data_IF_222897564869
#
_entry.id   IF_222897564869
#
_cell.length_a   1.000
_cell.length_b   1.000
_cell.length_c   1.000
_cell.angle_alpha   90.00
_cell.angle_beta   90.00
_cell.angle_gamma   90.00
#
_symmetry.space_group_name_H-M   'P 1'
#
loop_
_entity.id
_entity.type
_entity.pdbx_description
1 polymer ?
#
# COMPACT_ATOMS: atom_id res chain seq x y z
N UNK A 1 -9.46 1.11 -2.62
CA UNK A 1 -9.09 0.97 -1.47
C UNK A 1 -9.55 2.45 -0.45
N UNK A 2 -10.04 2.29 0.52
CA UNK A 2 -10.43 3.85 0.61
C UNK A 2 -8.83 4.57 1.21
N UNK A 3 -8.49 5.48 1.24
CA UNK A 3 -7.24 6.13 1.75
C UNK A 3 -7.97 6.94 2.86
N UNK A 4 -7.84 6.05 3.71
CA UNK A 4 -9.02 6.06 5.02
C UNK A 4 -8.57 6.78 6.00
N UNK A 5 -8.19 5.97 6.96
CA UNK A 5 -7.76 6.23 8.27
C UNK A 5 -6.56 7.17 8.81
N UNK A 6 -5.67 7.37 7.89
CA UNK A 6 -4.78 8.23 8.00
C UNK A 6 -5.28 9.76 7.78
N UNK A 7 -6.06 9.85 6.88
CA UNK A 7 -6.62 11.38 6.44
C UNK A 7 -7.34 12.09 7.70
N UNK A 8 -8.20 10.71 8.53
CA UNK A 8 -9.37 11.35 9.74
C UNK A 8 -8.43 11.48 10.58
N UNK A 9 -6.91 10.94 10.76
CA UNK A 9 -5.94 11.12 12.22
C UNK A 9 -5.35 12.38 12.06
N UNK A 10 -5.11 12.74 10.63
CA UNK A 10 -4.13 14.09 10.32
C UNK A 10 -5.28 15.24 10.47
N UNK A 11 -6.66 15.07 9.94
CA UNK A 11 -7.42 15.92 9.05
C UNK A 11 -7.99 16.97 10.18
N UNK A 12 -7.96 16.90 11.69
CA UNK A 12 -7.94 17.89 13.04
C UNK A 12 -6.80 19.31 12.73
N UNK A 13 -5.61 18.57 12.60
CA UNK A 13 -4.30 19.78 12.57
C UNK A 13 -4.16 20.06 11.23
N UNK A 14 -4.95 19.65 10.02
CA UNK A 14 -4.38 20.40 8.77
C UNK A 14 -5.62 21.43 8.44
N UNK A 15 -6.83 21.38 9.19
CA UNK A 15 -7.83 21.55 9.28
C UNK A 15 -7.58 23.34 9.82
N UNK A 16 -6.51 23.02 10.96
CA UNK A 16 -6.04 24.22 12.09
C UNK A 16 -5.27 25.14 10.70
N UNK A 17 -4.87 24.73 10.15
CA UNK A 17 -3.47 25.31 9.39
C UNK A 17 -4.02 26.01 7.65
N UNK A 18 -5.00 25.03 7.34
CA UNK A 18 -5.74 24.96 5.99
C UNK A 18 -7.21 25.19 6.57
N UNK A 19 -7.84 26.02 7.19
CA UNK A 19 -9.38 26.43 7.28
C UNK A 19 -10.43 26.13 6.06
N UNK A 20 -9.92 26.56 5.03
CA UNK A 20 -10.66 26.72 3.57
C UNK A 20 -10.55 25.81 2.73
N UNK A 21 -9.06 24.84 3.13
CA UNK A 21 -9.54 23.51 2.15
C UNK A 21 -10.48 22.62 2.19
N UNK A 22 -11.06 21.97 1.06
CA UNK A 22 -11.90 21.44 1.04
C UNK A 22 -11.31 20.06 0.47
N UNK A 23 -12.02 18.77 1.17
CA UNK A 23 -11.43 17.21 0.89
C UNK A 23 -12.46 17.08 0.00
N UNK A 24 -12.10 16.19 -1.38
CA UNK A 24 -12.98 15.29 -2.18
C UNK A 24 -12.46 13.89 -2.50
N UNK A 25 -13.48 13.05 -2.16
CA UNK A 25 -12.89 11.45 -2.70
C UNK A 25 -13.06 11.05 -4.01
N UNK A 26 -12.41 11.06 -4.49
CA UNK A 26 -12.87 10.71 -6.24
C UNK A 26 -12.30 9.18 -6.64
N UNK A 27 -14.02 8.25 -6.57
CA UNK A 27 -13.48 6.66 -6.66
C UNK A 27 -12.47 6.73 -7.93
N UNK A 28 -11.93 6.06 -8.27
CA UNK A 28 -11.44 5.34 -9.26
C UNK A 28 -11.07 3.99 -9.28
N UNK A 29 -11.15 2.78 -10.26
CA UNK A 29 -10.38 1.52 -10.55
C UNK A 29 -9.38 1.89 -10.34
N UNK A 30 -8.87 0.45 -9.77
CA UNK A 30 -7.05 0.72 -9.53
C UNK A 30 -6.59 -0.69 -10.71
N UNK A 31 -6.58 -0.19 -11.82
CA UNK A 31 -6.18 -1.04 -13.10
C UNK A 31 -4.91 -0.75 -13.35
N UNK A 32 -3.87 -1.43 -14.12
CA UNK A 32 -2.65 -0.90 -14.37
C UNK A 32 -2.81 0.03 -15.71
N UNK A 33 -3.58 0.10 -15.78
CA UNK A 33 -3.74 1.45 -17.24
C UNK A 33 -3.86 2.59 -16.15
N UNK A 34 -5.14 2.53 -15.72
CA UNK A 34 -5.78 3.76 -14.76
C UNK A 34 -4.62 4.07 -13.97
N UNK A 35 -3.63 3.27 -13.28
CA UNK A 35 -2.92 3.67 -11.93
C UNK A 35 -1.84 4.42 -12.74
N UNK A 36 -1.20 4.33 -14.36
CA UNK A 36 -0.07 5.26 -14.76
C UNK A 36 -1.27 6.01 -15.43
N UNK A 37 -1.90 6.12 -15.96
CA UNK A 37 -2.78 7.22 -16.06
C UNK A 37 -2.99 8.46 -15.24
N UNK A 38 -3.69 8.20 -14.13
CA UNK A 38 -3.90 9.24 -13.29
C UNK A 38 -2.74 9.17 -12.81
N UNK A 39 -1.83 8.67 -12.13
CA UNK A 39 -0.47 9.08 -11.60
C UNK A 39 0.64 10.37 -12.39
N UNK A 40 0.05 10.07 -14.18
CA UNK A 40 1.04 10.80 -14.42
C UNK A 40 0.42 12.11 -14.91
N UNK A 41 -0.98 12.30 -14.66
CA UNK A 41 -2.37 13.39 -14.55
C UNK A 41 -2.06 13.69 -13.40
N UNK A 42 -2.03 13.62 -12.32
CA UNK A 42 -1.70 14.24 -10.83
C UNK A 42 -1.70 15.84 -11.10
N UNK A 43 -2.78 16.84 -10.31
CA UNK A 43 -3.29 18.08 -10.49
C UNK A 43 -4.23 18.27 -11.47
N UNK A 44 -4.61 17.34 -12.37
CA UNK A 44 -5.91 17.57 -13.42
C UNK A 44 -7.40 17.48 -12.54
N UNK A 45 -7.93 16.07 -12.42
CA UNK A 45 -8.69 15.31 -11.97
C UNK A 45 -8.58 14.95 -10.67
N UNK A 46 -7.38 14.54 -10.56
CA UNK A 46 -7.44 14.06 -8.86
C UNK A 46 -6.13 14.86 -8.23
N UNK A 47 -5.77 15.42 -7.80
CA UNK A 47 -4.19 15.91 -6.86
C UNK A 47 -3.71 15.34 -6.06
N UNK A 48 -4.21 14.12 -5.28
CA UNK A 48 -3.43 13.22 -4.51
C UNK A 48 -3.84 12.07 -4.28
N UNK A 49 -2.90 10.94 -4.40
CA UNK A 49 -3.19 9.64 -4.55
C UNK A 49 -2.46 9.14 -3.08
N UNK A 50 -2.78 8.10 -2.21
CA UNK A 50 -2.29 7.52 -1.05
C UNK A 50 -1.92 6.29 -1.82
N UNK A 51 -0.58 6.14 -1.16
CA UNK A 51 0.14 4.92 -1.46
C UNK A 51 1.31 4.55 -1.43
N UNK A 52 1.34 3.39 -1.93
CA UNK A 52 3.37 2.55 -1.72
C UNK A 52 3.64 3.40 -3.20
N UNK A 53 5.02 3.49 -2.57
CA UNK A 53 6.14 4.16 -3.81
C UNK A 53 7.62 3.54 -3.52
N UNK A 54 8.32 3.52 -4.89
CA UNK A 54 9.93 3.69 -4.59
C UNK A 54 9.89 5.06 -5.53
N UNK A 55 11.69 5.23 -5.86
CA UNK A 55 12.04 6.19 -6.62
C UNK A 55 11.76 6.11 -7.77
N UNK A 56 11.96 4.88 -8.43
CA UNK A 56 11.83 4.20 -9.97
C UNK A 56 10.11 4.07 -9.85
N UNK A 57 9.23 3.81 -9.60
CA UNK A 57 7.89 3.90 -9.14
C UNK A 57 7.14 5.37 -9.83
N UNK A 58 8.22 6.50 -8.87
CA UNK A 58 7.78 7.66 -9.08
C UNK A 58 8.23 8.44 -10.36
N UNK A 59 9.90 8.13 -10.75
CA UNK A 59 10.15 8.54 -12.31
C UNK A 59 9.39 7.67 -13.30
N UNK A 60 9.14 6.69 -13.29
CA UNK A 60 8.27 6.38 -14.63
C UNK A 60 6.73 6.84 -14.68
N UNK A 61 6.42 7.19 -13.12
CA UNK A 61 5.32 7.61 -13.31
C UNK A 61 5.10 9.13 -13.35
N UNK A 62 6.08 9.84 -13.76
CA UNK A 62 6.80 11.49 -13.45
C UNK A 62 5.57 11.60 -12.75
N UNK A 63 5.47 11.78 -10.97
CA UNK A 63 4.97 12.36 -9.80
C UNK A 63 5.93 12.14 -8.95
N UNK A 64 5.44 13.18 -7.80
CA UNK A 64 5.97 12.95 -6.78
C UNK A 64 5.65 12.37 -5.61
N UNK A 65 6.11 12.41 -4.47
CA UNK A 65 5.80 11.71 -2.99
C UNK A 65 6.59 12.70 -1.85
N UNK A 66 5.11 12.93 -1.04
CA UNK A 66 5.79 13.00 0.40
C UNK A 66 5.16 11.93 0.67
N UNK A 67 6.60 11.38 1.41
CA UNK A 67 6.46 10.28 2.23
C UNK A 67 5.88 10.25 4.17
N UNK A 68 4.84 9.49 4.50
CA UNK A 68 4.58 9.95 5.52
C UNK A 68 5.04 8.89 6.58
N UNK A 69 4.90 7.49 5.64
CA UNK A 69 5.41 6.41 7.34
C UNK A 69 6.20 5.62 5.84
N UNK A 70 7.19 4.18 6.93
CA UNK A 70 7.20 3.30 6.80
C UNK A 70 6.65 2.26 7.10
N UNK A 71 6.20 1.64 6.27
CA UNK A 71 5.42 0.83 6.43
C UNK A 71 5.63 -0.48 6.71
N UNK A 72 5.66 -1.80 7.76
CA UNK A 72 5.80 -3.05 8.03
C UNK A 72 5.05 -3.73 7.22
N UNK A 73 5.96 -4.63 6.23
CA UNK A 73 5.17 -5.76 5.47
C UNK A 73 4.84 -6.95 6.36
N UNK A 74 3.22 -6.97 5.79
CA UNK A 74 2.51 -8.22 6.69
C UNK A 74 1.66 -8.79 5.98
N UNK A 75 1.50 -10.13 6.70
CA UNK A 75 0.51 -11.37 6.51
C UNK A 75 -0.68 -11.03 5.85
N UNK A 76 -1.83 -11.03 5.13
CA UNK A 76 -3.42 -11.12 5.11
C UNK A 76 -3.38 -13.00 5.26
N UNK A 77 -4.49 -13.12 5.90
CA UNK A 77 -4.90 -14.36 5.67
C UNK A 77 -6.75 -14.48 5.76
N UNK A 78 -7.55 -15.31 5.52
CA UNK A 78 -8.49 -15.61 6.02
C UNK A 78 -9.00 -16.06 7.23
N UNK A 79 -9.59 -14.94 7.84
CA UNK A 79 -10.19 -15.58 9.09
C UNK A 79 -10.12 -17.40 10.05
N UNK A 80 -10.65 -17.99 8.44
CA UNK A 80 -10.64 -19.24 8.90
C UNK A 80 -9.41 -20.18 8.67
N UNK A 81 -8.33 -19.38 8.23
CA UNK A 81 -6.56 -20.15 7.75
C UNK A 81 -6.23 -20.26 9.07
N UNK A 82 -5.42 -21.24 8.78
CA UNK A 82 -4.81 -22.37 9.88
C UNK A 82 -3.87 -21.21 10.89
N UNK A 83 -2.96 -20.64 10.36
CA UNK A 83 -2.71 -19.18 10.66
C UNK A 83 -3.31 -18.37 11.35
N UNK A 84 -4.48 -18.21 10.89
CA UNK A 84 -4.96 -16.91 11.22
C UNK A 84 -5.63 -16.88 13.01
N UNK A 85 -4.97 -18.31 13.99
CA UNK A 85 -4.79 -18.55 15.39
C UNK A 85 -3.47 -17.44 15.91
N UNK A 86 -2.63 -17.31 15.08
CA UNK A 86 -1.11 -16.75 15.36
C UNK A 86 -1.44 -15.09 15.78
N UNK A 87 -0.60 -14.66 16.48
CA UNK A 87 -0.34 -13.11 16.69
C UNK A 87 1.14 -12.08 16.13
N UNK A 88 2.15 -13.17 15.30
CA UNK A 88 3.04 -13.12 15.18
C UNK A 88 3.39 -14.01 13.94
N UNK A 89 3.62 -14.12 12.94
CA UNK A 89 3.96 -15.20 12.31
C UNK A 89 5.83 -14.98 11.72
N UNK A 90 6.84 -16.27 11.57
CA UNK A 90 7.76 -16.08 10.92
C UNK A 90 8.14 -16.56 9.50
N UNK A 91 9.04 -16.59 8.91
CA UNK A 91 9.16 -16.96 7.94
C UNK A 91 9.29 -18.37 7.32
N UNK A 92 9.42 -18.93 8.60
CA UNK A 92 9.12 -20.53 8.56
C UNK A 92 7.46 -21.23 8.67
N UNK A 93 6.83 -20.05 8.95
CA UNK A 93 4.98 -20.58 9.01
C UNK A 93 4.94 -20.54 7.56
N UNK A 94 5.57 -19.24 6.48
CA UNK A 94 5.23 -19.57 5.06
C UNK A 94 5.44 -20.63 4.48
N UNK A 95 6.33 -21.50 4.56
CA UNK A 95 6.87 -22.50 4.24
C UNK A 95 5.53 -23.76 3.63
N UNK A 96 5.67 -23.95 2.23
CA UNK A 96 5.17 -24.73 1.68
C UNK A 96 3.63 -24.42 1.75
N UNK A 97 3.57 -22.76 1.62
CA UNK A 97 2.10 -21.78 1.61
C UNK A 97 2.72 -20.98 0.20
N UNK A 98 1.39 -20.56 -0.51
CA UNK A 98 1.28 -19.48 -1.17
C UNK A 98 1.04 -18.25 -0.94
N UNK A 99 2.29 -17.72 -1.29
CA UNK A 99 2.63 -16.03 -0.95
C UNK A 99 2.14 -15.28 -2.36
N UNK A 100 1.05 -14.66 -1.78
CA UNK A 100 0.67 -13.74 -2.87
C UNK A 100 1.59 -12.39 -2.78
N UNK A 101 2.42 -12.15 -3.61
CA UNK A 101 3.42 -11.12 -3.91
C UNK A 101 2.87 -10.29 -4.99
N UNK A 102 3.39 -9.26 -5.12
CA UNK A 102 2.62 -8.23 -6.40
C UNK A 102 4.54 -8.18 -7.41
N UNK A 103 3.50 -8.37 -8.52
CA UNK A 103 4.76 -8.58 -9.94
C UNK A 103 5.97 -8.47 -9.53
N UNK A 104 6.80 -8.56 -10.24
CA UNK A 104 8.10 -7.92 -10.69
C UNK A 104 8.19 -6.86 -11.30
N UNK A 105 9.03 -5.54 -10.69
CA UNK A 105 9.63 -4.35 -11.41
C UNK A 105 8.13 -3.38 -11.08
N UNK A 106 7.17 -3.67 -10.21
CA UNK A 106 6.17 -2.91 -9.61
C UNK A 106 6.80 -1.93 -8.39
N UNK A 107 8.07 -2.41 -7.22
CA UNK A 107 8.70 -2.21 -6.43
C UNK A 107 9.72 -2.70 -5.94
N UNK A 108 10.64 -1.97 -6.12
CA UNK A 108 12.16 -2.48 -6.31
C UNK A 108 11.97 -3.09 -4.40
N UNK A 109 11.88 -2.36 -3.11
CA UNK A 109 12.05 -3.05 -2.41
C UNK A 109 11.13 -4.43 -1.84
N UNK A 110 10.18 -4.66 -2.76
CA UNK A 110 9.38 -5.84 -3.04
C UNK A 110 10.31 -6.93 -4.11
N UNK A 111 11.01 -6.65 -4.77
CA UNK A 111 11.49 -7.00 -5.95
C UNK A 111 12.76 -7.63 -4.91
N UNK A 112 13.21 -6.65 -4.06
CA UNK A 112 15.00 -7.07 -3.22
C UNK A 112 14.17 -8.30 -1.74
N UNK A 113 12.77 -8.08 -1.18
CA UNK A 113 12.38 -9.52 -0.91
C UNK A 113 11.70 -10.38 -1.10
N UNK A 114 11.51 -10.41 -2.41
CA UNK A 114 11.75 -11.50 -3.57
C UNK A 114 12.93 -12.74 -3.28
N UNK A 115 13.57 -11.86 -3.60
CA UNK A 115 15.05 -12.22 -4.12
C UNK A 115 15.99 -13.59 -2.71
N UNK A 116 15.39 -11.97 -1.74
CA UNK A 116 16.01 -12.73 -0.51
C UNK A 116 15.02 -14.10 0.12
N UNK A 117 13.97 -14.04 0.20
CA UNK A 117 12.80 -14.96 0.51
C UNK A 117 13.11 -16.10 -0.46
N UNK A 118 13.32 -16.20 -1.92
CA UNK A 118 13.60 -17.07 -2.87
C UNK A 118 15.09 -17.88 -2.49
N UNK A 119 16.03 -16.65 -1.53
CA UNK A 119 17.13 -17.38 -1.61
C UNK A 119 17.29 -18.62 0.10
N UNK A 120 16.53 -17.24 0.70
CA UNK A 120 16.94 -18.00 2.30
C UNK A 120 15.59 -18.64 2.59
N UNK A 121 14.42 -19.13 2.20
CA UNK A 121 13.33 -19.81 2.66
C UNK A 121 12.69 -20.31 1.47
N UNK A 122 13.29 -21.04 0.23
CA UNK A 122 12.79 -21.79 -1.20
C UNK A 122 11.69 -22.41 -1.02
N UNK A 123 10.90 -22.60 -0.02
CA UNK A 123 10.03 -23.61 0.35
C UNK A 123 8.83 -22.56 0.26
N UNK A 124 8.87 -21.22 0.51
CA UNK A 124 7.79 -20.07 -0.20
C UNK A 124 7.43 -20.06 -1.30
N UNK A 125 6.19 -20.79 -1.84
CA UNK A 125 5.49 -20.60 -2.97
C UNK A 125 5.08 -19.06 -3.17
N UNK A 126 5.97 -18.22 -3.79
CA UNK A 126 5.71 -16.96 -4.19
C UNK A 126 4.48 -16.88 -5.30
N UNK A 127 3.50 -16.63 -5.30
CA UNK A 127 2.50 -16.25 -6.47
C UNK A 127 2.23 -14.95 -6.46
N UNK A 128 2.48 -14.96 -8.30
CA UNK A 128 2.50 -13.29 -8.43
C UNK A 128 1.00 -12.72 -8.71
N UNK A 129 0.71 -11.21 -8.37
CA UNK A 129 -0.59 -10.88 -8.48
C UNK A 129 -0.24 -9.42 -10.05
N UNK A 130 -1.19 -8.69 -10.65
CA UNK A 130 -0.63 -7.38 -11.07
C UNK A 130 -1.46 -6.00 -10.62
N UNK A 131 -1.45 -6.22 -9.62
CA UNK A 131 -1.98 -4.30 -9.24
C UNK A 131 -3.34 -4.80 -7.26
N UNK A 132 -3.03 -4.40 -6.74
CA UNK A 132 -3.31 -3.83 -5.25
C UNK A 132 -5.19 -3.80 -5.76
N UNK A 133 -5.88 -4.45 -5.75
CA UNK A 133 -7.81 -4.05 -5.90
C UNK A 133 -8.94 -5.18 -4.87
N UNK A 134 -9.73 -4.74 -4.93
CA UNK A 134 -10.37 -5.92 -4.47
C UNK A 134 -10.81 -7.62 -4.33
N UNK A 135 -10.37 -7.40 -5.85
CA UNK A 135 -10.11 -8.60 -6.25
C UNK A 135 -8.91 -9.38 -5.66
N UNK A 136 -7.89 -9.33 -5.44
CA UNK A 136 -6.78 -9.78 -4.72
C UNK A 136 -6.92 -10.34 -3.79
N UNK A 137 -7.60 -9.16 -2.98
CA UNK A 137 -8.14 -9.69 -1.16
C UNK A 137 -8.96 -10.28 -1.25
N UNK A 138 -10.27 -10.24 -2.13
CA UNK A 138 -11.62 -11.64 -2.24
C UNK A 138 -10.98 -13.05 -2.83
N UNK A 139 -9.71 -13.00 -3.79
CA UNK A 139 -8.85 -14.15 -3.55
C UNK A 139 -7.98 -14.88 -2.35
N UNK A 140 -8.00 -13.89 -1.72
CA UNK A 140 -7.25 -14.58 -0.62
C UNK A 140 -8.13 -15.27 0.54
N UNK A 141 -9.34 -14.42 0.82
CA UNK A 141 -10.39 -14.69 1.38
C UNK A 141 -10.67 -16.32 1.01
N UNK A 142 -10.98 -16.18 -0.51
CA UNK A 142 -11.63 -17.37 -0.46
C UNK A 142 -10.43 -18.64 -0.89
N UNK A 143 -9.72 -18.19 -0.35
CA UNK A 143 -8.47 -20.02 -0.80
C UNK A 143 -7.50 -19.73 0.34
N UNK A 144 -6.83 -20.93 0.62
CA UNK A 144 -5.32 -20.35 1.99
C UNK A 144 -3.90 -19.63 1.10
N UNK A 145 -4.67 -19.12 0.61
CA UNK A 145 -3.31 -17.90 0.10
C UNK A 145 -2.71 -17.07 1.09
N UNK A 146 -2.04 -17.14 1.34
CA UNK A 146 -1.70 -15.64 2.39
C UNK A 146 -1.00 -14.62 0.98
N UNK A 147 -1.56 -13.41 1.64
CA UNK A 147 -1.51 -12.40 1.29
C UNK A 147 -0.96 -10.82 1.59
N UNK A 148 0.26 -10.31 0.87
CA UNK A 148 0.94 -9.63 1.48
C UNK A 148 0.66 -7.90 1.56
N UNK A 149 0.56 -7.59 2.38
CA UNK A 149 -0.18 -6.50 2.86
C UNK A 149 0.89 -5.53 3.87
N UNK A 150 -0.30 -4.29 4.38
CA UNK A 150 0.22 -3.57 5.05
C UNK A 150 -0.36 -2.87 6.24
N UNK A 151 -0.18 -2.51 7.36
CA UNK A 151 -1.08 -2.34 8.43
C UNK A 151 -2.81 -0.93 7.90
N UNK A 152 -2.30 -0.42 6.77
CA UNK A 152 -3.07 0.91 6.62
C UNK A 152 -3.90 0.05 5.59
N UNK A 153 -3.98 -1.13 5.31
CA UNK A 153 -5.21 -1.79 4.45
C UNK A 153 -6.04 -2.90 5.64
N UNK A 154 -5.78 -2.41 6.86
CA UNK A 154 -6.14 -3.45 7.98
C UNK A 154 -7.82 -3.55 7.33
N UNK A 155 -8.52 -3.06 6.85
CA UNK A 155 -9.92 -2.47 6.70
C UNK A 155 -10.63 -2.65 5.59
N UNK A 156 -10.12 -3.06 4.59
CA UNK A 156 -10.02 -3.76 3.35
C UNK A 156 -11.22 -4.20 3.11
N UNK A 157 -10.77 -5.71 3.96
CA UNK A 157 -11.93 -6.88 3.96
C UNK A 157 -12.00 -7.75 4.99
N UNK A 158 -13.19 -7.68 5.58
CA UNK A 158 -13.63 -7.72 7.09
C UNK A 158 -13.19 -9.14 7.16
N UNK A 159 -13.18 -10.26 6.44
CA UNK A 159 -13.24 -11.87 6.55
C UNK A 159 -11.15 -11.90 6.67
N UNK A 160 -10.24 -10.83 6.54
CA UNK A 160 -8.93 -11.16 6.54
C UNK A 160 -8.23 -11.00 7.68
N UNK A 161 -7.69 -11.18 8.22
CA UNK A 161 -6.86 -10.89 9.47
C UNK A 161 -5.24 -10.44 9.50
N UNK A 162 -4.94 -9.36 9.53
CA UNK A 162 -3.48 -9.02 9.25
C UNK A 162 -2.95 -9.19 10.18
N UNK A 163 -1.99 -10.01 10.19
CA UNK A 163 -0.93 -10.45 11.09
C UNK A 163 0.72 -10.20 10.95
N UNK A 164 1.63 -9.61 11.91
CA UNK A 164 2.60 -8.83 11.71
C UNK A 164 3.55 -10.14 11.57
N UNK A 165 4.97 -10.10 10.96
CA UNK A 165 5.83 -11.31 10.36
C UNK A 165 6.94 -10.78 11.46
N UNK A 166 7.98 -11.70 11.88
CA UNK A 166 8.99 -11.45 12.50
C UNK A 166 10.30 -11.00 11.29
N UNK A 167 9.65 -10.27 10.56
CA UNK A 167 11.06 -9.77 9.33
C UNK A 167 10.97 -7.94 9.48
N UNK A 168 12.58 -7.59 8.94
CA UNK A 168 12.42 -5.70 8.96
C UNK A 168 12.17 -5.17 7.32
N UNK A 169 10.92 -6.09 6.47
CA UNK A 169 10.74 -5.44 5.41
C UNK A 169 9.95 -4.29 5.29
N UNK A 170 10.50 -3.75 5.37
CA UNK A 170 9.19 -1.92 5.06
C UNK A 170 9.29 -1.05 3.91
N UNK A 171 8.03 -0.44 3.48
CA UNK A 171 7.72 0.07 2.02
C UNK A 171 7.48 1.34 2.64
N UNK A 172 7.94 2.63 1.86
CA UNK A 172 7.13 3.23 1.84
C UNK A 172 6.23 4.08 1.52
N UNK A 173 5.21 4.42 2.07
CA UNK A 173 3.62 5.51 2.33
C UNK A 173 3.83 6.32 2.12
N UNK A 174 3.14 7.36 1.04
CA UNK A 174 2.67 8.71 1.47
C UNK A 174 1.68 9.16 0.73
N UNK A 175 2.01 10.55 0.19
CA UNK A 175 0.88 10.85 -0.48
C UNK A 175 1.90 11.36 -2.14
N UNK A 176 1.30 10.98 -3.32
CA UNK A 176 1.90 10.97 -4.27
C UNK A 176 0.91 12.01 -5.02
N UNK A 177 1.77 12.93 -5.21
CA UNK A 177 1.68 14.25 -6.30
C UNK A 177 1.71 14.64 -7.44
N UNK A 178 1.34 15.72 -7.87
CA UNK A 178 2.13 16.13 -8.93
C UNK A 178 3.93 17.08 -8.90
N UNK A 179 4.73 16.77 -9.74
CA UNK A 179 6.17 17.63 -9.38
C UNK A 179 6.13 18.67 -9.27
N UNK A 180 4.76 19.34 -10.12
CA UNK A 180 4.43 21.32 -9.81
C UNK A 180 3.29 21.09 -9.14
N UNK A 181 3.15 20.69 -7.99
CA UNK A 181 1.62 20.87 -7.12
C UNK A 181 0.89 22.37 -7.63
N UNK A 182 -0.47 22.90 -7.42
CA UNK A 182 -0.80 23.79 -7.35
C UNK A 182 -0.76 24.41 -5.78
N UNK A 183 -0.39 26.05 -6.28
CA UNK A 183 -0.61 26.31 -4.68
C UNK A 183 -1.56 25.56 -3.52
N UNK A 184 -2.49 25.32 -3.76
CA UNK A 184 -3.80 24.96 -2.76
C UNK A 184 -3.05 23.44 -2.03
N UNK A 185 -2.53 22.60 -3.09
CA UNK A 185 -2.06 21.58 -2.87
C UNK A 185 -0.61 21.86 -2.30
N UNK A 186 0.17 22.38 -2.74
CA UNK A 186 1.34 22.48 -1.74
C UNK A 186 1.04 23.13 -0.48
N UNK A 187 0.17 24.08 0.07
CA UNK A 187 -0.40 24.05 0.77
C UNK A 187 -0.78 23.15 2.38
N UNK A 188 -1.22 21.97 1.26
CA UNK A 188 -1.52 21.06 2.36
C UNK A 188 -0.33 20.16 2.72
N UNK A 189 0.16 19.93 1.33
CA UNK A 189 1.53 19.13 1.71
C UNK A 189 2.16 19.85 2.87
N UNK A 190 2.35 21.06 3.05
CA UNK A 190 3.10 21.62 4.00
C UNK A 190 2.81 21.69 5.49
N UNK A 191 1.16 21.41 5.27
CA UNK A 191 0.25 21.42 6.40
C UNK A 191 0.26 20.01 6.78
N UNK A 192 0.29 18.62 6.05
CA UNK A 192 0.36 17.53 6.69
C UNK A 192 1.62 17.31 7.57
N UNK A 193 2.97 18.05 6.49
CA UNK A 193 4.72 17.66 7.17
C UNK A 193 4.47 18.22 8.71
N UNK A 194 3.86 19.23 9.08
CA UNK A 194 3.54 20.18 9.97
C UNK A 194 3.14 19.70 11.53
N UNK A 195 2.19 18.35 11.49
CA UNK A 195 1.30 17.75 11.77
C UNK A 195 2.19 16.48 12.06
#
# INVERSE_FOLDING_TARGET
>A
MTPGQFLLDLWPGIKEYCPDIKFRMVPYENTPENSVEILRNLGQNIDIVAGLFDQKFLEVRQCAALELSREPIRCAVSIYHPLAGKELLTAEDLHDENFLLIRRGWNHYLDQMREELWRDHPQIHIVDFEMFNINVFNQCENSEDILMTIDNWRQVHPLLKIIPVDWNYTLPYGLLHSPRPTPTVKRFLDAVKGV
#
